data_IF_558068877684
#
_entry.id   IF_558068877684
#
_cell.length_a   1.000
_cell.length_b   1.000
_cell.length_c   1.000
_cell.angle_alpha   90.00
_cell.angle_beta   90.00
_cell.angle_gamma   90.00
#
_symmetry.space_group_name_H-M   'P 1'
#
loop_
_entity.id
_entity.type
_entity.pdbx_description
1 polymer ?
#
# COMPACT_ATOMS: atom_id res chain seq x y z
N UNK A 1 21.69 10.30 -11.46
CA UNK A 1 20.50 10.79 -11.59
C UNK A 1 20.19 11.44 -10.41
N UNK A 2 18.71 12.88 -10.77
CA UNK A 2 18.26 13.04 -9.85
C UNK A 2 16.49 12.61 -10.02
N UNK A 3 15.50 12.79 -9.31
CA UNK A 3 14.51 12.34 -9.66
C UNK A 3 13.68 13.77 -9.23
N UNK A 4 12.35 14.28 -9.63
CA UNK A 4 11.93 15.30 -9.73
C UNK A 4 10.43 14.77 -8.86
N UNK A 5 10.21 13.75 -9.59
CA UNK A 5 8.60 12.92 -8.86
C UNK A 5 9.10 11.88 -9.00
N UNK A 6 8.84 11.59 -6.87
CA UNK A 6 9.08 10.43 -6.30
C UNK A 6 7.44 10.09 -6.41
N UNK A 7 7.02 8.61 -6.72
CA UNK A 7 5.88 7.77 -5.91
C UNK A 7 6.41 7.07 -4.93
N UNK A 8 6.16 6.46 -4.09
CA UNK A 8 6.56 5.52 -2.95
C UNK A 8 5.28 4.90 -2.28
N UNK A 9 5.60 3.52 -2.27
CA UNK A 9 4.20 2.70 -1.21
C UNK A 9 5.03 1.84 -0.21
N UNK A 10 5.47 2.67 0.83
CA UNK A 10 5.92 2.16 2.12
C UNK A 10 5.83 0.73 1.99
N UNK A 11 6.21 -0.45 2.65
CA UNK A 11 5.88 -1.70 3.28
C UNK A 11 5.26 -1.34 4.82
N UNK A 12 4.42 -0.74 5.08
CA UNK A 12 4.05 -0.35 6.32
C UNK A 12 3.53 -1.81 6.93
N UNK A 13 4.19 -2.20 8.60
CA UNK A 13 4.20 -2.89 9.11
C UNK A 13 3.27 -2.52 10.24
N UNK A 14 1.57 -3.21 10.48
CA UNK A 14 1.35 -3.32 11.28
C UNK A 14 1.49 -3.85 12.86
N UNK A 15 1.01 -3.43 14.04
CA UNK A 15 2.22 -3.83 15.25
C UNK A 15 0.78 -4.54 15.73
N UNK A 16 0.87 -5.77 15.77
CA UNK A 16 -0.76 -6.54 15.93
C UNK A 16 -0.67 -6.87 17.73
N UNK A 17 -0.57 -5.39 18.30
CA UNK A 17 -0.50 -5.46 19.85
C UNK A 17 -2.02 -5.12 20.21
N UNK A 18 -2.70 -4.92 19.34
CA UNK A 18 -4.20 -4.46 20.06
C UNK A 18 -5.54 -5.83 19.57
N UNK A 19 -5.45 -6.98 19.45
CA UNK A 19 -6.11 -7.68 20.52
C UNK A 19 -5.71 -8.99 21.55
N UNK A 20 -6.45 -8.30 22.37
CA UNK A 20 -6.32 -8.80 23.90
C UNK A 20 -5.15 -8.31 24.69
N UNK A 21 -5.53 -7.31 25.47
CA UNK A 21 -5.01 -7.28 27.41
C UNK A 21 -3.06 -7.65 26.94
N UNK A 22 -2.29 -6.02 26.66
CA UNK A 22 -1.35 -5.76 27.27
C UNK A 22 -1.18 -4.66 27.39
N UNK A 23 -1.44 -4.16 28.60
CA UNK A 23 -0.58 -2.80 28.98
C UNK A 23 1.24 -2.99 28.85
N UNK A 24 1.15 -1.29 28.02
CA UNK A 24 2.86 -1.01 28.19
C UNK A 24 3.51 -1.67 26.46
N UNK A 25 3.93 -0.71 25.90
CA UNK A 25 5.56 -0.58 25.20
C UNK A 25 5.78 -1.23 23.79
N UNK A 26 6.46 -0.21 23.29
CA UNK A 26 7.34 -0.41 21.86
C UNK A 26 6.58 -0.39 20.43
N UNK A 27 6.50 0.48 19.73
CA UNK A 27 7.07 0.22 18.80
C UNK A 27 8.20 -0.49 17.98
N UNK A 28 7.27 -1.34 17.12
CA UNK A 28 8.17 -1.69 16.45
C UNK A 28 9.58 -1.48 15.56
N UNK A 29 10.67 -0.73 16.01
CA UNK A 29 11.19 0.65 15.63
C UNK A 29 12.22 0.21 14.69
N UNK A 30 12.76 -1.10 14.26
CA UNK A 30 13.69 -1.74 13.43
C UNK A 30 13.28 -1.89 12.01
N UNK A 31 11.86 -1.72 11.22
CA UNK A 31 11.45 -1.53 10.12
C UNK A 31 10.92 0.16 9.46
N UNK A 32 10.21 0.70 10.78
CA UNK A 32 10.24 1.75 10.48
C UNK A 32 11.65 2.77 9.90
N UNK A 33 12.17 2.66 11.19
CA UNK A 33 13.80 2.65 11.32
C UNK A 33 14.71 2.96 10.04
N UNK A 34 14.63 1.44 9.58
CA UNK A 34 15.06 1.19 8.24
C UNK A 34 14.94 2.56 7.14
N UNK A 35 13.37 2.16 6.77
CA UNK A 35 12.76 3.19 6.22
C UNK A 35 12.85 4.63 5.60
N UNK A 36 13.73 5.13 7.09
CA UNK A 36 13.65 6.51 7.58
C UNK A 36 15.44 6.46 7.04
N UNK A 37 16.13 5.53 6.98
CA UNK A 37 17.28 5.25 6.71
C UNK A 37 18.07 6.00 5.27
N UNK A 38 17.05 4.99 3.92
CA UNK A 38 16.88 5.39 2.79
C UNK A 38 17.49 6.79 2.25
N UNK A 39 18.61 6.49 1.74
CA UNK A 39 19.35 7.72 0.81
C UNK A 39 18.59 8.75 0.25
N UNK A 40 17.53 8.67 0.29
CA UNK A 40 16.32 9.30 -0.60
C UNK A 40 17.21 11.08 -1.03
N UNK A 41 17.63 12.08 0.21
CA UNK A 41 18.33 13.14 -0.34
C UNK A 41 19.55 12.98 -1.08
N UNK A 42 19.86 11.80 -1.58
CA UNK A 42 20.93 11.79 -2.67
C UNK A 42 19.96 11.65 -4.37
N UNK A 43 18.87 11.22 -4.11
CA UNK A 43 18.36 10.89 -5.75
C UNK A 43 17.37 11.71 -5.57
N UNK A 44 16.60 12.82 -4.76
CA UNK A 44 15.47 13.78 -5.26
C UNK A 44 16.21 14.48 -5.37
N UNK A 45 15.60 15.78 -6.30
CA UNK A 45 16.20 16.81 -6.74
C UNK A 45 15.79 17.95 -6.06
N UNK A 46 16.41 19.08 -5.53
CA UNK A 46 16.35 20.53 -4.76
C UNK A 46 14.56 20.83 -5.12
N UNK A 47 14.03 21.11 -6.41
CA UNK A 47 13.00 21.00 -6.18
C UNK A 47 11.75 19.50 -6.48
N UNK A 48 11.44 19.13 -5.41
CA UNK A 48 10.65 17.79 -6.14
C UNK A 48 9.35 17.50 -5.50
N UNK A 49 8.83 16.19 -5.60
CA UNK A 49 7.47 16.49 -5.26
C UNK A 49 7.71 14.61 -4.87
N UNK A 50 6.97 14.56 -3.16
CA UNK A 50 6.87 12.73 -2.96
C UNK A 50 5.34 13.06 -3.06
N UNK A 51 5.10 11.89 -3.56
CA UNK A 51 3.69 11.36 -3.70
C UNK A 51 3.68 9.99 -2.91
N UNK A 52 3.05 9.81 -1.60
CA UNK A 52 3.34 8.64 -0.81
C UNK A 52 2.10 7.91 -0.27
N UNK A 53 1.72 6.47 -0.61
CA UNK A 53 0.41 5.62 -0.75
C UNK A 53 0.76 5.44 1.03
N UNK A 54 -0.54 5.49 1.65
CA UNK A 54 -0.69 5.52 3.56
C UNK A 54 -1.46 4.61 3.53
N UNK A 55 -2.21 3.90 4.85
CA UNK A 55 -3.35 3.70 5.20
C UNK A 55 -4.00 4.31 6.16
N UNK A 56 -4.86 5.12 6.82
CA UNK A 56 -5.24 5.67 7.93
C UNK A 56 -4.87 5.50 9.10
N UNK A 57 -4.62 4.06 9.40
CA UNK A 57 -3.93 3.92 10.75
C UNK A 57 -2.06 4.30 10.66
N UNK A 58 -1.21 4.21 9.49
CA UNK A 58 -0.34 4.91 9.11
C UNK A 58 0.10 6.34 8.78
N UNK A 59 -1.01 7.23 8.64
CA UNK A 59 -0.78 8.37 8.46
C UNK A 59 0.23 9.36 9.17
N UNK A 60 0.43 9.17 10.25
CA UNK A 60 1.59 9.48 11.52
C UNK A 60 2.69 9.10 11.14
N UNK A 61 2.99 8.04 10.59
CA UNK A 61 4.37 7.77 10.57
C UNK A 61 4.65 7.89 9.04
N UNK A 62 3.62 7.98 8.23
CA UNK A 62 3.73 8.53 6.79
C UNK A 62 4.12 10.09 6.99
N UNK A 63 3.91 10.71 7.89
CA UNK A 63 4.26 12.42 7.69
C UNK A 63 5.25 12.53 8.11
N UNK A 64 5.96 11.54 9.39
CA UNK A 64 7.18 11.50 9.62
C UNK A 64 8.11 10.66 8.73
N UNK A 65 8.24 9.90 7.93
CA UNK A 65 8.95 9.49 7.02
C UNK A 65 9.12 10.16 5.71
N UNK A 66 8.09 11.22 5.23
CA UNK A 66 8.18 12.32 4.45
C UNK A 66 8.61 13.35 4.83
N UNK A 67 9.14 13.54 6.73
CA UNK A 67 9.73 14.84 7.10
C UNK A 67 11.39 14.41 7.01
N UNK A 68 11.49 12.47 7.34
CA UNK A 68 13.15 12.16 7.61
C UNK A 68 13.23 11.99 6.22
N UNK A 69 12.82 11.91 5.12
CA UNK A 69 13.51 11.88 3.77
C UNK A 69 13.61 13.66 3.01
N UNK A 70 13.12 14.66 3.48
CA UNK A 70 13.59 15.77 4.18
C UNK A 70 12.44 16.59 2.66
N UNK A 71 11.08 16.27 3.14
CA UNK A 71 9.91 16.67 2.61
C UNK A 71 9.38 17.45 3.50
N UNK A 72 8.59 18.46 2.84
CA UNK A 72 7.30 19.30 3.75
C UNK A 72 5.85 18.60 2.86
N UNK A 73 5.32 17.87 4.05
CA UNK A 73 3.99 17.53 3.33
C UNK A 73 3.28 18.77 3.56
N UNK A 74 2.00 18.55 2.23
CA UNK A 74 1.31 19.69 2.06
C UNK A 74 -0.34 19.30 2.15
N UNK A 75 -0.93 18.09 1.63
CA UNK A 75 -1.73 17.67 1.98
C UNK A 75 -2.08 15.96 1.99
N UNK A 76 -2.59 15.12 3.25
CA UNK A 76 -2.73 14.32 3.37
C UNK A 76 -3.26 13.52 2.26
N UNK A 77 -3.95 14.32 0.91
CA UNK A 77 -5.05 13.53 0.33
C UNK A 77 -4.50 14.39 -0.98
N UNK A 78 -4.03 14.15 -1.47
CA UNK A 78 -3.42 13.80 -2.98
C UNK A 78 -4.24 13.11 -3.73
N UNK A 79 -4.47 11.70 -3.49
CA UNK A 79 -5.24 10.78 -4.26
C UNK A 79 -5.98 9.99 -3.46
N UNK A 80 -7.36 9.58 -3.39
CA UNK A 80 -8.05 8.48 -2.52
C UNK A 80 -8.34 7.86 -3.37
N UNK A 81 -7.79 6.46 -3.26
CA UNK A 81 -8.52 5.39 -3.80
C UNK A 81 -9.34 4.94 -3.17
N UNK A 82 -11.10 4.36 -3.42
CA UNK A 82 -12.02 3.75 -3.34
C UNK A 82 -11.93 2.16 -3.61
N UNK A 83 -11.56 1.22 -3.07
CA UNK A 83 -11.53 0.29 -3.08
C UNK A 83 -12.28 -0.62 -3.74
N UNK A 84 -12.75 -1.20 -5.15
CA UNK A 84 -13.61 -2.15 -5.45
C UNK A 84 -13.28 -3.58 -5.29
N UNK A 85 -14.18 -4.22 -4.95
CA UNK A 85 -13.97 -5.96 -5.17
C UNK A 85 -13.43 -6.04 -6.49
N UNK A 86 -12.80 -6.97 -6.39
CA UNK A 86 -12.23 -7.42 -7.89
C UNK A 86 -12.48 -8.01 -9.22
N UNK A 87 -14.43 -8.46 -9.07
CA UNK A 87 -15.02 -8.40 -10.24
C UNK A 87 -16.35 -7.14 -10.16
N UNK A 88 -16.12 -6.19 -9.58
CA UNK A 88 -16.93 -4.76 -9.43
C UNK A 88 -17.29 -4.67 -11.02
N UNK A 89 -16.38 -4.16 -11.89
CA UNK A 89 -16.55 -3.87 -12.97
C UNK A 89 -17.32 -5.10 -13.91
N UNK A 90 -17.22 -6.46 -13.84
CA UNK A 90 -17.90 -7.23 -14.48
C UNK A 90 -19.38 -7.13 -13.96
N UNK A 91 -19.81 -7.23 -13.03
CA UNK A 91 -20.76 -7.08 -12.14
C UNK A 91 -21.58 -5.81 -12.49
N UNK A 92 -21.20 -4.72 -11.99
CA UNK A 92 -21.70 -3.45 -12.69
C UNK A 92 -21.57 -3.46 -14.48
N UNK A 93 -21.38 -4.34 -15.22
CA UNK A 93 -21.62 -4.43 -16.78
C UNK A 93 -22.47 -5.03 -16.73
N UNK A 94 -22.76 -6.19 -15.99
CA UNK A 94 -24.18 -7.39 -16.15
C UNK A 94 -25.24 -6.78 -15.49
N UNK A 95 -25.14 -5.64 -14.59
CA UNK A 95 -26.14 -4.66 -14.16
C UNK A 95 -26.91 -4.14 -15.22
N UNK A 96 -25.95 -3.63 -15.70
CA UNK A 96 -26.48 -2.81 -17.41
C UNK A 96 -27.05 -3.97 -18.21
N UNK A 97 -26.40 -4.74 -18.47
CA UNK A 97 -26.73 -5.27 -19.66
C UNK A 97 -28.19 -6.34 -18.88
N UNK A 98 -28.20 -6.51 -17.92
CA UNK A 98 -29.74 -7.09 -17.66
C UNK A 98 -30.95 -6.10 -17.18
N UNK A 99 -30.24 -4.99 -17.44
CA UNK A 99 -31.73 -3.33 -17.38
C UNK A 99 -32.03 -3.86 -15.82
N UNK A 100 -30.58 -3.93 -15.05
CA UNK A 100 -31.34 -3.65 -13.34
C UNK A 100 -31.00 -2.02 -12.79
N UNK A 101 -30.47 -1.68 -13.73
CA UNK A 101 -30.55 -0.43 -13.24
C UNK A 101 -31.48 0.79 -13.83
N UNK A 102 -32.50 0.96 -12.77
CA UNK A 102 -33.83 2.02 -12.81
C UNK A 102 -33.51 3.29 -13.48
N UNK A 103 -32.90 3.36 -12.20
CA UNK A 103 -32.19 4.94 -11.73
C UNK A 103 -30.83 5.20 -11.31
N UNK A 104 -30.69 6.46 -10.96
CA UNK A 104 -29.61 7.23 -10.30
C UNK A 104 -28.72 6.55 -8.75
N UNK A 105 -30.12 6.49 -8.20
CA UNK A 105 -30.46 5.71 -6.99
C UNK A 105 -29.57 3.77 -6.90
N UNK A 106 -30.24 3.17 -8.30
CA UNK A 106 -29.95 1.83 -8.15
C UNK A 106 -28.04 1.93 -8.49
N UNK A 107 -27.72 2.38 -9.54
CA UNK A 107 -26.50 2.63 -9.59
C UNK A 107 -25.23 3.23 -8.60
N UNK A 108 -26.17 3.82 -7.81
CA UNK A 108 -25.05 4.67 -6.34
C UNK A 108 -24.88 3.04 -5.25
N UNK A 109 -26.48 2.57 -4.59
CA UNK A 109 -26.45 1.36 -4.32
C UNK A 109 -25.80 0.33 -4.86
N UNK A 110 -25.33 0.06 -6.22
CA UNK A 110 -24.67 -1.28 -6.86
C UNK A 110 -23.29 -0.60 -6.66
N UNK A 111 -22.51 0.52 -6.93
CA UNK A 111 -21.27 1.04 -6.58
C UNK A 111 -21.14 0.65 -4.80
N UNK A 112 -21.81 1.41 -3.66
CA UNK A 112 -21.92 1.13 -2.60
C UNK A 112 -21.81 -0.40 -2.55
N UNK A 113 -22.45 -1.52 -3.00
CA UNK A 113 -22.26 -2.79 -2.72
C UNK A 113 -21.07 -3.20 -3.52
N UNK A 114 -20.50 -2.51 -4.56
CA UNK A 114 -19.09 -2.97 -5.34
C UNK A 114 -17.81 -2.48 -4.29
N UNK A 115 -17.98 -1.74 -3.74
CA UNK A 115 -17.19 -0.84 -2.52
C UNK A 115 -16.73 -2.21 -1.49
N UNK A 116 -15.43 -2.22 -1.60
CA UNK A 116 -14.78 -3.41 -0.52
C UNK A 116 -14.70 -3.15 0.95
N UNK A 117 -15.31 -4.26 1.52
CA UNK A 117 -15.41 -4.23 2.79
C UNK A 117 -14.42 -4.63 3.53
N UNK A 118 -13.19 -3.62 3.85
CA UNK A 118 -11.87 -4.26 4.78
C UNK A 118 -12.21 -4.43 6.25
N UNK A 119 -11.07 -4.55 7.15
CA UNK A 119 -11.53 -4.67 9.03
C UNK A 119 -11.70 -2.76 8.93
N UNK A 120 -11.60 -2.59 10.33
CA UNK A 120 -12.03 -1.15 11.00
C UNK A 120 -13.06 -1.33 11.79
N UNK A 121 -12.12 -0.25 13.44
CA UNK A 121 -12.93 -0.24 14.67
C UNK A 121 -14.14 0.41 14.45
N UNK A 122 -14.27 1.81 13.89
CA UNK A 122 -15.39 2.22 14.05
C UNK A 122 -16.25 2.16 12.38
N UNK A 123 -15.50 2.46 11.64
CA UNK A 123 -16.15 2.03 10.08
C UNK A 123 -15.47 0.82 9.12
N UNK A 124 -15.94 0.32 8.19
CA UNK A 124 -15.16 -0.51 7.55
C UNK A 124 -13.90 0.52 6.61
N UNK A 125 -13.06 0.15 6.46
CA UNK A 125 -11.79 0.59 5.51
C UNK A 125 -11.90 0.37 4.54
N UNK A 126 -12.02 1.43 3.03
CA UNK A 126 -12.49 1.19 2.13
C UNK A 126 -11.62 1.97 0.80
N UNK A 127 -10.97 2.65 1.82
CA UNK A 127 -10.07 2.84 0.59
C UNK A 127 -8.60 3.25 1.40
N UNK A 128 -7.54 3.80 0.60
CA UNK A 128 -6.38 4.08 1.08
C UNK A 128 -6.24 5.14 -0.08
N UNK A 129 -5.39 6.19 0.50
CA UNK A 129 -4.89 7.49 0.12
C UNK A 129 -3.63 7.83 0.13
N UNK A 130 -3.35 8.70 -0.71
CA UNK A 130 -1.81 9.24 -1.22
C UNK A 130 -1.73 10.10 -0.77
N UNK A 131 -0.23 10.78 0.33
CA UNK A 131 -0.09 11.73 0.72
C UNK A 131 0.33 12.80 -0.54
N UNK A 132 0.84 13.85 -0.24
CA UNK A 132 1.89 14.93 -1.14
C UNK A 132 2.65 15.55 -0.46
N UNK A 133 3.92 15.72 -0.43
CA UNK A 133 5.11 16.25 0.38
C UNK A 133 6.07 16.88 -0.89
N UNK A 134 6.19 18.45 -0.13
CA UNK A 134 7.58 19.02 -1.29
C UNK A 134 8.86 19.01 -0.65
N UNK A 135 9.92 19.27 -1.65
CA UNK A 135 11.34 19.44 -1.27
C UNK A 135 11.35 21.41 -2.07
N UNK A 136 11.87 21.99 -1.63
CA UNK A 136 11.96 23.17 -1.77
C UNK A 136 10.95 23.62 -2.32
N UNK A 137 11.02 24.35 -3.69
CA UNK A 137 9.54 24.80 -4.01
C UNK A 137 8.25 24.35 -4.85
N UNK A 138 8.71 22.79 -5.18
CA UNK A 138 7.82 21.47 -5.65
C UNK A 138 8.45 21.02 -6.98
N UNK A 139 7.10 21.36 -7.85
CA UNK A 139 6.75 20.91 -9.01
C UNK A 139 5.56 21.90 -9.67
N UNK A 140 5.96 22.78 -11.14
CA UNK A 140 4.64 23.50 -11.60
C UNK A 140 3.48 22.12 -11.41
N UNK A 141 2.51 22.67 -11.00
CA UNK A 141 1.56 22.23 -11.82
C UNK A 141 0.79 22.26 -13.09
N UNK A 142 0.60 21.43 -13.92
CA UNK A 142 0.25 21.27 -15.48
C UNK A 142 -0.73 21.28 -15.53
N UNK A 143 -1.63 20.86 -14.64
CA UNK A 143 -3.28 20.31 -14.87
C UNK A 143 -3.96 20.98 -13.46
N UNK A 144 -4.73 21.46 -13.52
CA UNK A 144 -5.75 22.19 -12.37
C UNK A 144 -6.93 21.01 -12.28
N UNK A 145 -7.33 19.88 -13.98
CA UNK A 145 -8.43 19.17 -13.77
C UNK A 145 -8.26 17.84 -13.11
N UNK A 146 -7.38 17.37 -12.39
CA UNK A 146 -6.82 16.15 -11.81
C UNK A 146 -7.77 16.01 -10.75
N UNK A 147 -8.61 14.74 -10.70
CA UNK A 147 -9.20 14.73 -10.00
C UNK A 147 -8.92 13.61 -8.87
N UNK A 148 -9.01 14.20 -7.24
CA UNK A 148 -9.04 13.20 -5.86
C UNK A 148 -9.11 11.46 -6.33
N UNK A 149 -10.32 11.60 -6.42
CA UNK A 149 -10.98 9.88 -6.20
C UNK A 149 -10.53 9.08 -6.91
N UNK A 150 -10.25 8.16 -7.08
CA UNK A 150 -9.62 7.16 -7.85
C UNK A 150 -10.42 5.38 -7.34
N UNK A 151 -11.67 5.37 -8.62
CA UNK A 151 -12.35 4.34 -8.38
C UNK A 151 -11.33 3.05 -9.27
N UNK A 152 -11.10 1.86 -8.29
CA UNK A 152 -10.46 0.37 -9.06
C UNK A 152 -11.03 -0.23 -8.06
N UNK A 153 -10.64 -1.58 -9.40
CA UNK A 153 -10.62 -3.13 -8.73
C UNK A 153 -9.13 -3.47 -8.05
N UNK A 154 -9.11 -4.21 -7.10
CA UNK A 154 -8.28 -4.83 -6.36
C UNK A 154 -7.85 -5.68 -7.04
N UNK A 155 -6.19 -5.20 -7.53
CA UNK A 155 -5.31 -6.31 -7.95
C UNK A 155 -5.18 -7.48 -7.37
N UNK A 156 -4.14 -7.94 -7.81
CA UNK A 156 -3.36 -9.24 -7.06
C UNK A 156 -2.27 -8.29 -6.20
N UNK A 157 -1.69 -9.04 -5.04
CA UNK A 157 -0.49 -9.12 -4.06
C UNK A 157 -0.31 -7.45 -3.49
N UNK A 158 -1.74 -6.79 -3.25
CA UNK A 158 -1.97 -6.02 -3.08
C UNK A 158 -1.48 -4.53 -3.90
N UNK A 159 -1.33 -4.64 -5.05
CA UNK A 159 -1.18 -4.14 -6.23
C UNK A 159 -1.64 -2.52 -5.78
N UNK A 160 -1.78 -1.50 -5.97
CA UNK A 160 -2.09 0.07 -6.27
C UNK A 160 -2.64 0.38 -7.58
N UNK A 161 -3.33 0.90 -8.01
CA UNK A 161 -4.39 1.39 -9.04
C UNK A 161 -3.36 2.18 -9.65
N UNK A 162 -2.92 1.83 -11.15
CA UNK A 162 -2.45 2.55 -11.81
C UNK A 162 -2.57 4.19 -12.83
N UNK A 163 -3.46 4.27 -12.25
CA UNK A 163 -4.07 5.48 -12.82
C UNK A 163 -3.71 6.51 -12.03
N UNK A 164 -3.04 6.44 -10.47
CA UNK A 164 -1.87 7.18 -10.10
C UNK A 164 -0.52 7.86 -11.21
N UNK A 165 -0.18 6.69 -11.21
CA UNK A 165 0.78 7.37 -12.68
C UNK A 165 0.41 8.04 -13.47
N UNK A 166 -0.79 7.50 -14.12
CA UNK A 166 -1.24 8.50 -15.75
C UNK A 166 -1.52 9.72 -15.07
N UNK A 167 -2.36 9.91 -13.34
CA UNK A 167 -2.95 11.81 -13.05
C UNK A 167 -1.17 12.36 -12.50
N UNK A 168 -0.61 11.77 -12.11
CA UNK A 168 0.35 12.00 -11.49
C UNK A 168 1.49 12.70 -12.70
N UNK A 169 1.43 12.33 -13.91
CA UNK A 169 1.62 12.75 -15.70
C UNK A 169 1.56 13.54 -15.59
N UNK A 170 -0.20 13.80 -15.78
CA UNK A 170 -0.92 14.84 -16.09
C UNK A 170 -0.40 15.73 -15.04
N UNK A 171 -0.20 15.81 -13.61
CA UNK A 171 -0.23 16.76 -12.46
C UNK A 171 1.44 17.86 -12.99
N UNK A 172 1.85 16.90 -13.60
CA UNK A 172 3.54 17.47 -13.27
C UNK A 172 4.31 17.51 -14.68
N UNK A 173 4.00 16.65 -15.77
CA UNK A 173 4.49 16.31 -17.33
C UNK A 173 6.02 15.71 -17.14
N UNK A 174 6.47 15.74 -18.54
CA UNK A 174 7.24 14.84 -18.70
C UNK A 174 8.34 15.08 -17.58
N UNK A 175 8.53 14.77 -16.29
CA UNK A 175 9.73 15.00 -15.71
C UNK A 175 10.46 13.72 -15.19
N UNK A 176 11.87 13.54 -15.13
CA UNK A 176 12.34 12.54 -14.26
C UNK A 176 11.79 11.53 -13.09
N UNK A 177 11.27 10.83 -13.20
CA UNK A 177 10.68 10.02 -12.50
C UNK A 177 10.54 8.86 -11.55
N UNK A 178 10.28 8.25 -10.47
CA UNK A 178 10.50 7.19 -10.11
C UNK A 178 10.11 6.62 -8.60
N UNK A 179 9.43 5.40 -9.17
CA UNK A 179 8.61 4.33 -8.12
C UNK A 179 9.18 3.85 -7.23
N UNK A 180 9.29 3.88 -6.07
CA UNK A 180 9.81 3.29 -4.65
C UNK A 180 8.99 2.21 -4.34
N UNK A 181 9.90 0.97 -4.15
CA UNK A 181 8.61 -0.50 -3.44
C UNK A 181 8.08 -0.93 -4.68
N UNK A 182 8.28 -0.41 -5.87
CA UNK A 182 7.57 -1.32 -6.86
C UNK A 182 7.62 -2.44 -7.19
N UNK A 183 6.88 -3.05 -7.68
CA UNK A 183 5.95 -4.49 -7.71
C UNK A 183 5.77 -4.95 -9.25
N UNK A 184 5.54 -3.20 -10.28
CA UNK A 184 5.63 -3.80 -11.65
C UNK A 184 6.09 -2.96 -12.37
N UNK A 185 6.08 -3.23 -13.54
CA UNK A 185 6.92 -2.15 -14.93
C UNK A 185 6.18 -1.35 -14.87
N UNK A 186 6.54 0.35 -15.10
CA UNK A 186 5.36 1.26 -15.89
C UNK A 186 6.01 2.01 -16.59
N UNK A 187 5.76 2.02 -17.71
CA UNK A 187 6.35 2.80 -18.71
C UNK A 187 6.90 3.93 -18.47
N UNK A 188 8.26 4.54 -18.60
CA UNK A 188 8.15 5.98 -18.33
C UNK A 188 8.86 6.09 -16.98
N UNK A 189 8.89 4.93 -16.34
CA UNK A 189 9.48 5.25 -14.75
C UNK A 189 10.31 4.34 -14.56
N UNK A 190 11.46 4.92 -13.56
CA UNK A 190 12.60 4.40 -13.28
C UNK A 190 11.88 3.14 -12.23
N UNK A 191 12.11 2.42 -11.45
CA UNK A 191 12.14 1.84 -10.36
C UNK A 191 12.49 1.21 -9.37
N UNK A 192 12.77 0.82 -8.07
CA UNK A 192 13.33 0.88 -6.89
C UNK A 192 12.58 -0.67 -6.12
N UNK A 193 12.74 -1.21 -5.77
CA UNK A 193 12.17 -2.43 -4.62
C UNK A 193 12.80 -3.86 -4.72
N UNK A 194 12.19 -4.44 -3.38
CA UNK A 194 13.02 -5.90 -3.72
C UNK A 194 11.91 -7.04 -4.69
N UNK A 195 10.93 -6.30 -4.48
CA UNK A 195 9.77 -7.29 -5.66
C UNK A 195 9.74 -6.12 -7.21
N UNK A 196 10.24 -5.58 -7.10
CA UNK A 196 10.66 -4.71 -8.69
C UNK A 196 11.18 -5.54 -9.53
N UNK A 197 10.82 -5.77 -10.95
CA UNK A 197 10.99 -6.03 -11.68
C UNK A 197 12.83 -5.88 -12.28
N UNK A 198 12.89 -4.58 -11.97
CA UNK A 198 14.34 -3.88 -12.19
C UNK A 198 14.30 -2.78 -11.53
N UNK A 199 15.84 -2.72 -11.12
CA UNK A 199 16.03 -1.42 -10.09
C UNK A 199 17.28 -0.84 -11.00
N UNK A 200 16.77 0.50 -11.07
CA UNK A 200 17.26 1.86 -12.07
C UNK A 200 18.00 2.65 -11.09
N UNK A 201 18.21 2.45 -9.78
CA UNK A 201 19.13 2.66 -8.65
C UNK A 201 19.65 1.74 -7.27
N UNK A 202 20.95 2.33 -6.75
CA UNK A 202 20.91 1.39 -5.67
C UNK A 202 21.59 2.34 -4.18
N UNK A 203 21.30 1.86 -3.63
CA UNK A 203 21.33 2.95 -2.17
C UNK A 203 22.81 1.96 -1.85
N UNK A 204 23.66 2.81 -0.82
CA UNK A 204 25.10 2.34 -0.64
C UNK A 204 24.74 1.40 1.24
N UNK A 205 23.64 1.56 1.58
CA UNK A 205 23.23 0.78 3.10
C UNK A 205 21.97 -0.23 2.50
N UNK A 206 22.16 -1.11 1.70
CA UNK A 206 20.76 -1.80 0.85
C UNK A 206 20.20 -2.31 2.71
N UNK A 207 19.31 -2.49 2.96
CA UNK A 207 18.60 -3.06 3.80
C UNK A 207 17.60 -4.01 3.15
N UNK A 208 17.54 -5.19 3.08
CA UNK A 208 16.92 -5.78 2.52
C UNK A 208 15.72 -6.21 3.44
N UNK A 209 14.66 -5.69 3.40
CA UNK A 209 13.06 -6.16 3.81
C UNK A 209 12.87 -7.59 3.16
N UNK A 210 13.20 -8.52 4.19
CA UNK A 210 12.53 -9.65 4.41
C UNK A 210 11.19 -9.66 4.51
N UNK A 211 10.16 -10.11 4.02
CA UNK A 211 8.84 -10.64 4.54
C UNK A 211 8.68 -11.88 5.06
N UNK A 212 8.72 -11.90 6.33
CA UNK A 212 8.76 -13.40 7.25
C UNK A 212 7.13 -13.45 7.17
N UNK A 213 6.68 -14.40 6.07
CA UNK A 213 6.19 -15.41 5.84
C UNK A 213 6.18 -16.45 7.10
N UNK A 214 5.09 -16.35 7.69
CA UNK A 214 4.60 -17.21 8.69
C UNK A 214 3.75 -18.21 8.31
N UNK A 215 5.02 -19.43 7.82
CA UNK A 215 4.20 -20.36 7.22
C UNK A 215 4.13 -21.45 8.29
N UNK A 216 2.51 -21.31 8.90
CA UNK A 216 2.21 -22.35 9.61
C UNK A 216 1.99 -23.79 8.85
N UNK A 217 3.33 -24.97 8.93
CA UNK A 217 2.43 -25.96 8.13
C UNK A 217 2.47 -26.94 9.41
N UNK A 218 0.84 -27.37 9.18
CA UNK A 218 0.46 -28.12 10.36
C UNK A 218 1.22 -29.51 10.05
N UNK A 219 2.11 -29.84 10.77
CA UNK A 219 2.69 -31.16 11.23
C UNK A 219 1.96 -31.92 12.70
N UNK A 220 0.95 -32.78 11.63
CA UNK A 220 -0.09 -33.53 12.23
C UNK A 220 0.94 -34.36 11.98
N UNK A 221 1.93 -35.55 13.14
CA UNK A 221 2.09 -36.96 13.27
C UNK A 221 2.84 -36.86 14.74
N UNK A 222 2.49 -38.09 15.51
CA UNK A 222 3.00 -38.71 16.35
C UNK A 222 3.12 -38.40 17.46
N UNK A 223 2.35 -38.71 18.61
CA UNK A 223 2.95 -39.14 20.03
C UNK A 223 2.71 -40.22 20.29
N UNK A 224 3.66 -40.94 20.33
CA UNK A 224 3.60 -42.64 20.97
C UNK A 224 3.04 -42.80 22.52
N UNK A 225 2.20 -43.26 22.47
CA UNK A 225 1.76 -43.48 24.39
C UNK A 225 2.71 -45.29 24.21
N UNK A 226 3.35 -44.96 25.43
CA UNK A 226 4.49 -45.74 26.17
C UNK A 226 3.01 -46.98 26.66
N UNK A 227 3.47 -48.34 26.44
CA UNK A 227 3.20 -49.85 26.73
C UNK A 227 2.69 -49.94 28.33
N UNK A 228 1.60 -50.42 28.31
CA UNK A 228 1.46 -50.95 30.01
C UNK A 228 0.62 -52.41 29.63
N UNK A 229 1.47 -53.78 29.61
CA UNK A 229 1.24 -55.07 29.27
C UNK A 229 0.40 -55.31 30.92
N UNK A 230 -0.74 -55.80 31.01
CA UNK A 230 -1.23 -56.94 31.94
C UNK A 230 -1.90 -57.40 31.12
N UNK A 231 -1.81 -59.39 31.07
CA UNK A 231 -3.28 -60.34 30.94
C UNK A 231 -1.64 -61.55 31.58
N UNK A 232 -2.37 -62.29 32.08
CA UNK A 232 -3.53 -62.86 32.00
C UNK A 232 -4.55 -63.13 32.85
N UNK A 233 -5.98 -63.90 32.79
CA UNK A 233 -6.73 -65.60 33.28
C UNK A 233 -6.89 -65.03 34.82
N UNK A 234 -8.59 -65.67 34.55
CA UNK A 234 -9.11 -66.73 35.04
C UNK A 234 -10.45 -67.16 35.55
N UNK A 235 -11.02 -67.73 35.07
CA UNK A 235 -12.72 -68.10 34.93
C UNK A 235 -13.70 -67.43 34.16
#
# INVERSE_FOLDING_TARGET
MKYDLILADPPWQYNNAASNGAANNHYTTTDFYALTRLSIEKIAADNSVLAMWYTGNFAAEAMELAKAWGFKVKTMKLFTWVKLNKLAMDRIDKAIQEERLLDSWDFLELLNTETRMNGGNYTRSNTEDVLIAIKGNGLPRQSASVKQVIYSCLGEHSQKPREVHYRLEQLYGDVPRIELFARESVYGWDLYGNESPVNNITFINEVRYEHTQNNHRNDQTGNQRVFKHRSPNVR
#
